data_IF_405889754328
#
_entry.id   IF_405889754328
#
_cell.length_a   1.000
_cell.length_b   1.000
_cell.length_c   1.000
_cell.angle_alpha   90.00
_cell.angle_beta   90.00
_cell.angle_gamma   90.00
#
_symmetry.space_group_name_H-M   'P 1'
#
loop_
_entity.id
_entity.type
_entity.pdbx_description
1 polymer ?
#
# COMPACT_ATOMS: atom_id res chain seq x y z
N UNK A 1 -29.98 -1.28 -0.67
CA UNK A 1 -29.38 -1.93 -2.00
C UNK A 1 -28.15 -1.69 -2.45
N UNK A 2 -27.02 -1.06 -2.16
CA UNK A 2 -25.83 -0.71 -2.11
C UNK A 2 -24.99 -1.77 -1.19
N UNK A 3 -25.29 -2.47 0.14
CA UNK A 3 -24.34 -3.06 1.23
C UNK A 3 -23.92 -4.39 0.18
N UNK A 4 -25.29 -4.99 -0.25
CA UNK A 4 -25.59 -6.20 -0.90
C UNK A 4 -24.29 -6.40 -2.12
N UNK A 5 -23.85 -5.08 -2.59
CA UNK A 5 -22.91 -5.25 -3.84
C UNK A 5 -21.38 -5.14 -2.97
N UNK A 6 -21.62 -4.25 -2.04
CA UNK A 6 -20.19 -4.29 -1.39
C UNK A 6 -19.86 -5.42 -0.87
N UNK A 7 -20.47 -6.45 -0.25
CA UNK A 7 -20.25 -8.07 0.43
C UNK A 7 -19.89 -8.67 -0.87
N UNK A 8 -20.54 -8.71 -1.96
CA UNK A 8 -20.33 -9.34 -3.17
C UNK A 8 -19.29 -9.21 -3.87
N UNK A 9 -18.83 -7.65 -4.05
CA UNK A 9 -17.26 -7.41 -4.37
C UNK A 9 -16.67 -7.55 -3.43
N UNK A 10 -16.45 -7.49 -2.00
CA UNK A 10 -15.55 -7.69 -1.07
C UNK A 10 -15.20 -9.39 -1.38
N UNK A 11 -16.14 -10.66 -1.60
CA UNK A 11 -15.64 -11.68 -1.64
C UNK A 11 -14.78 -12.02 -3.24
N UNK A 12 -15.29 -10.93 -3.84
CA UNK A 12 -14.87 -11.37 -5.32
C UNK A 12 -12.74 -10.81 -5.04
N UNK A 13 -13.25 -9.76 -4.29
CA UNK A 13 -11.54 -8.84 -4.02
C UNK A 13 -10.69 -10.06 -3.48
N UNK A 14 -11.82 -10.41 -2.28
CA UNK A 14 -11.21 -11.72 -1.52
C UNK A 14 -10.20 -12.91 -2.02
N UNK A 15 -10.60 -13.27 -3.11
CA UNK A 15 -10.33 -14.39 -3.93
C UNK A 15 -9.08 -13.83 -4.71
N UNK A 16 -9.02 -12.67 -5.28
CA UNK A 16 -7.91 -11.88 -6.27
C UNK A 16 -6.99 -11.36 -5.18
N UNK A 17 -7.05 -11.61 -3.45
CA UNK A 17 -6.05 -11.04 -2.31
C UNK A 17 -4.59 -11.13 -2.63
N UNK A 18 -4.12 -12.77 -3.49
CA UNK A 18 -2.66 -12.82 -3.96
C UNK A 18 -2.38 -12.09 -5.50
N UNK A 19 -3.60 -11.84 -5.78
CA UNK A 19 -2.97 -10.79 -7.18
C UNK A 19 -3.32 -9.70 -7.13
N UNK A 20 -2.01 -9.10 -6.75
CA UNK A 20 -2.26 -7.71 -6.97
C UNK A 20 -2.09 -6.60 -7.90
N UNK A 21 -1.97 -7.82 -8.80
CA UNK A 21 -1.97 -6.94 -10.40
C UNK A 21 -3.70 -6.54 -10.46
N UNK A 22 -4.40 -7.59 -10.23
CA UNK A 22 -5.62 -7.94 -10.54
C UNK A 22 -6.20 -6.29 -9.57
N UNK A 23 -6.08 -6.77 -8.49
CA UNK A 23 -6.12 -5.61 -7.00
C UNK A 23 -6.31 -4.43 -7.57
N UNK A 24 -4.60 -4.12 -8.07
CA UNK A 24 -4.42 -2.83 -8.40
C UNK A 24 -5.38 -1.78 -9.87
N UNK A 25 -5.70 -3.19 -10.50
CA UNK A 25 -6.50 -2.58 -11.41
C UNK A 25 -8.18 -2.41 -11.22
N UNK A 26 -8.54 -3.53 -10.34
CA UNK A 26 -9.92 -2.89 -9.68
C UNK A 26 -9.97 -2.19 -8.96
N UNK A 27 -9.22 -1.01 -8.49
CA UNK A 27 -8.78 0.00 -8.00
C UNK A 27 -9.29 1.39 -8.83
N UNK A 28 -8.79 0.98 -10.23
CA UNK A 28 -9.04 2.45 -11.27
C UNK A 28 -10.25 2.34 -11.78
N UNK A 29 -11.17 1.36 -11.31
CA UNK A 29 -12.79 0.78 -12.23
C UNK A 29 -13.25 2.33 -11.66
N UNK A 30 -13.62 2.39 -10.53
CA UNK A 30 -14.74 3.33 -10.02
C UNK A 30 -14.32 3.65 -8.57
N UNK A 31 -14.84 4.68 -7.86
CA UNK A 31 -14.65 4.88 -6.38
C UNK A 31 -15.30 3.39 -5.74
N UNK A 32 -16.35 3.28 -5.91
CA UNK A 32 -16.89 1.99 -4.61
C UNK A 32 -15.69 0.78 -4.61
N UNK A 33 -15.30 0.30 -5.62
CA UNK A 33 -14.37 -0.67 -6.36
C UNK A 33 -12.70 -0.16 -5.26
N UNK A 34 -12.81 1.06 -5.61
CA UNK A 34 -11.54 1.68 -5.12
C UNK A 34 -11.43 1.44 -3.40
N UNK A 35 -12.94 1.83 -2.91
CA UNK A 35 -12.51 1.72 -1.27
C UNK A 35 -12.15 0.41 -0.51
N UNK A 36 -12.99 -0.73 -1.28
CA UNK A 36 -13.11 -1.91 -1.37
C UNK A 36 -11.43 -2.49 -1.07
N UNK A 37 -11.39 -2.50 -2.34
CA UNK A 37 -10.22 -3.43 -3.03
C UNK A 37 -8.77 -2.17 -2.36
N UNK A 38 -8.54 -1.39 -2.27
CA UNK A 38 -7.69 -0.57 -1.51
C UNK A 38 -7.08 -1.47 0.30
N UNK A 39 -8.48 -1.07 0.90
CA UNK A 39 -7.38 -2.38 2.18
C UNK A 39 -7.14 -3.31 2.22
N UNK A 40 -7.46 -4.00 1.05
CA UNK A 40 -6.92 -5.38 0.75
C UNK A 40 -5.95 -5.73 0.15
N UNK A 41 -5.35 -4.89 -0.76
CA UNK A 41 -4.17 -4.17 -1.52
C UNK A 41 -3.06 -4.09 -0.61
N UNK A 42 -3.39 -3.27 0.78
CA UNK A 42 -2.90 -2.69 1.75
C UNK A 42 -2.28 -3.45 2.52
N UNK A 43 -3.29 -4.38 2.70
CA UNK A 43 -3.42 -5.49 3.89
C UNK A 43 -2.13 -6.61 3.32
N UNK A 44 -1.79 -6.84 2.31
CA UNK A 44 -1.14 -7.45 1.02
C UNK A 44 0.21 -6.69 1.20
N UNK A 45 0.58 -5.93 1.28
CA UNK A 45 1.52 -5.14 1.46
C UNK A 45 2.92 -5.33 2.06
N UNK A 46 2.59 -5.96 2.83
CA UNK A 46 3.95 -6.70 3.58
C UNK A 46 4.55 -8.00 2.61
N UNK A 47 3.97 -8.61 1.72
CA UNK A 47 4.28 -9.63 1.20
C UNK A 47 5.17 -9.02 0.04
N UNK A 48 4.96 -7.76 -0.64
CA UNK A 48 5.76 -7.04 -1.47
C UNK A 48 7.07 -7.09 -0.51
N UNK A 49 7.30 -6.75 0.31
CA UNK A 49 8.73 -6.90 1.47
C UNK A 49 9.40 -7.93 0.92
N UNK A 50 8.76 -9.16 1.24
CA UNK A 50 9.25 -10.10 1.47
C UNK A 50 9.55 -11.42 -0.30
N UNK A 51 8.62 -10.31 -0.93
CA UNK A 51 9.23 -11.14 -2.59
C UNK A 51 9.10 -9.82 -3.38
N UNK A 52 10.04 -8.87 -3.71
CA UNK A 52 9.22 -8.17 -4.43
C UNK A 52 9.36 -7.99 -5.90
N UNK A 53 9.84 -9.32 -6.22
CA UNK A 53 10.11 -9.81 -7.60
C UNK A 53 8.64 -10.14 -8.48
N UNK A 54 7.94 -10.37 -7.38
CA UNK A 54 6.55 -10.40 -7.92
C UNK A 54 5.59 -9.81 -8.15
N UNK A 55 6.12 -8.99 -8.18
CA UNK A 55 4.67 -7.62 -8.35
C UNK A 55 5.27 -6.38 -9.20
N UNK A 56 4.56 -5.65 -10.02
CA UNK A 56 4.57 -4.60 -11.00
C UNK A 56 5.54 -3.48 -10.49
N UNK A 57 6.86 -2.79 -10.59
CA UNK A 57 7.99 -2.31 -10.65
C UNK A 57 6.97 -0.83 -10.19
N UNK A 58 6.31 -0.25 -11.32
CA UNK A 58 5.27 0.84 -10.64
C UNK A 58 4.67 0.99 -9.88
N UNK A 59 3.88 -0.11 -10.07
CA UNK A 59 2.90 -0.47 -8.29
C UNK A 59 3.97 0.09 -7.08
N UNK A 60 5.03 -0.63 -7.18
CA UNK A 60 5.49 -0.92 -6.07
C UNK A 60 6.26 0.60 -5.87
N UNK A 61 6.57 1.46 -6.78
CA UNK A 61 7.28 3.12 -6.73
C UNK A 61 6.43 3.86 -6.08
N UNK A 62 5.10 3.11 -6.99
CA UNK A 62 3.51 4.25 -5.92
C UNK A 62 3.54 3.89 -4.90
N UNK A 63 3.53 3.18 -3.96
CA UNK A 63 3.22 2.19 -2.49
C UNK A 63 3.94 2.75 -1.80
N UNK A 64 5.47 2.87 -2.31
CA UNK A 64 6.43 3.24 -1.36
C UNK A 64 6.32 4.92 -1.27
N UNK A 65 6.10 5.44 -2.27
CA UNK A 65 6.03 6.94 -2.31
C UNK A 65 4.76 7.42 -1.39
N UNK A 66 3.55 6.46 -1.27
CA UNK A 66 3.00 6.83 -0.13
C UNK A 66 3.13 6.70 0.74
N UNK A 67 4.08 5.59 0.89
CA UNK A 67 5.13 5.71 2.60
C UNK A 67 5.59 6.82 3.23
N UNK A 68 6.55 6.98 1.88
CA UNK A 68 7.49 8.34 2.09
C UNK A 68 6.66 9.49 2.26
N UNK A 69 5.86 10.11 2.01
CA UNK A 69 5.19 10.89 2.16
C UNK A 69 4.79 10.96 3.62
N UNK A 70 4.45 9.70 4.48
CA UNK A 70 4.40 10.23 5.87
C UNK A 70 5.43 10.37 6.81
N UNK A 71 6.64 9.89 5.89
CA UNK A 71 7.89 9.85 6.30
C UNK A 71 8.09 11.74 7.11
N UNK A 72 9.09 11.85 7.88
CA UNK A 72 9.10 12.83 8.82
C UNK A 72 10.74 13.19 7.67
N UNK A 73 10.39 14.44 7.26
CA UNK A 73 11.89 14.79 5.80
C UNK A 73 12.06 16.57 5.74
N UNK A 74 12.01 16.81 7.45
CA UNK A 74 12.66 17.85 7.48
C UNK A 74 14.32 17.93 7.44
N UNK A 75 15.11 19.25 7.93
CA UNK A 75 16.45 19.00 7.81
C UNK A 75 16.93 18.30 9.45
N UNK A 76 16.18 18.89 10.40
CA UNK A 76 16.07 18.16 11.69
C UNK A 76 15.56 16.87 11.69
N UNK A 77 14.75 16.20 10.75
CA UNK A 77 14.83 14.88 11.23
C UNK A 77 16.07 13.82 11.05
N UNK A 78 15.25 12.50 11.26
CA UNK A 78 16.56 11.46 11.17
C UNK A 78 17.45 11.28 9.82
N UNK A 79 16.14 11.52 8.83
CA UNK A 79 15.93 10.64 7.38
C UNK A 79 16.95 11.46 6.56
N UNK A 80 17.37 12.95 6.53
CA UNK A 80 18.44 13.78 5.69
C UNK A 80 19.03 13.74 6.77
N UNK A 81 19.66 13.45 8.22
CA UNK A 81 20.63 13.40 8.84
C UNK A 81 22.08 12.08 8.32
N UNK A 82 21.11 11.16 7.58
CA UNK A 82 21.71 9.53 7.27
C UNK A 82 21.80 9.89 5.82
N UNK A 83 22.01 10.95 5.09
CA UNK A 83 21.47 11.19 3.70
C UNK A 83 20.14 10.24 3.03
N UNK A 84 19.38 9.98 3.47
CA UNK A 84 18.77 9.02 3.16
C UNK A 84 17.11 10.66 2.05
N UNK A 85 17.48 9.96 1.13
CA UNK A 85 16.72 11.11 -0.23
C UNK A 85 15.44 10.21 -0.21
N UNK A 86 14.35 10.83 0.52
CA UNK A 86 13.20 10.20 0.40
C UNK A 86 12.57 10.56 -1.26
N UNK A 87 11.92 10.12 -2.05
CA UNK A 87 10.97 10.31 -3.62
C UNK A 87 10.43 11.56 -3.44
N UNK A 88 10.98 12.55 -4.56
CA UNK A 88 10.58 13.98 -3.57
C UNK A 88 9.03 14.48 -4.57
N UNK A 89 8.54 13.59 -4.96
CA UNK A 89 7.32 13.61 -5.11
C UNK A 89 6.08 13.92 -4.33
N UNK A 90 5.86 14.35 -2.94
CA UNK A 90 5.59 15.41 -1.88
C UNK A 90 3.75 15.23 -2.73
N UNK A 91 3.35 13.93 -2.08
CA UNK A 91 1.70 13.94 -2.46
C UNK A 91 1.40 15.74 -1.55
N UNK A 92 0.98 16.57 -2.71
CA UNK A 92 0.70 17.22 -2.09
C UNK A 92 -1.06 17.57 -1.78
N UNK A 93 -1.49 16.53 -2.31
CA UNK A 93 -2.91 16.88 -2.10
C UNK A 93 -3.66 16.29 -0.44
N UNK A 94 -4.30 16.32 -0.31
CA UNK A 94 -5.01 15.38 1.60
C UNK A 94 -5.03 14.15 0.52
N UNK A 95 -4.64 13.06 1.11
CA UNK A 95 -4.88 11.86 1.23
C UNK A 95 -6.64 11.51 1.14
N UNK A 96 -7.02 10.51 0.03
CA UNK A 96 -8.28 9.81 0.05
C UNK A 96 -8.42 9.47 1.64
N UNK A 97 -7.41 8.39 1.30
CA UNK A 97 -7.73 7.17 2.79
C UNK A 97 -6.69 7.78 3.89
N UNK A 98 -7.01 7.28 4.88
CA UNK A 98 -5.87 6.91 6.07
C UNK A 98 -5.16 5.35 5.87
N UNK A 99 -4.20 5.45 4.70
CA UNK A 99 -3.58 4.05 4.51
C UNK A 99 -2.71 3.74 5.34
N UNK A 100 -2.17 4.46 6.35
CA UNK A 100 -1.56 3.77 7.24
C UNK A 100 -2.25 3.11 8.20
N UNK A 101 -3.78 3.41 8.39
CA UNK A 101 -4.19 2.38 9.19
C UNK A 101 -4.82 0.70 8.62
N UNK A 102 -4.47 0.73 7.29
CA UNK A 102 -4.67 -0.40 6.83
C UNK A 102 -3.27 -1.41 6.69
N UNK A 103 -2.27 -0.48 6.95
CA UNK A 103 -0.86 -1.25 7.38
C UNK A 103 -0.97 -2.34 8.41
N UNK A 104 -1.44 -3.47 8.43
CA UNK A 104 -1.46 -4.21 9.59
C UNK A 104 -0.24 -4.88 10.14
N UNK A 105 0.83 -5.36 9.46
CA UNK A 105 2.27 -5.40 10.22
C UNK A 105 3.29 -4.94 9.01
N UNK A 106 4.07 -4.42 9.60
CA UNK A 106 6.21 -4.93 9.20
C UNK A 106 6.58 -5.67 10.00
N UNK A 107 5.69 -7.04 9.57
CA UNK A 107 6.66 -8.49 10.09
C UNK A 107 7.80 -8.33 9.74
N UNK A 108 8.72 -7.38 10.32
CA UNK A 108 10.50 -8.31 10.38
C UNK A 108 10.37 -9.33 11.47
N UNK A 109 10.51 -10.54 10.05
CA UNK A 109 11.23 -11.92 10.71
C UNK A 109 12.48 -11.59 11.45
N UNK A 110 12.45 -11.60 12.42
CA UNK A 110 14.13 -11.38 13.03
C UNK A 110 14.12 -12.88 12.63
N UNK A 111 15.32 -13.10 11.67
CA UNK A 111 16.15 -13.95 11.28
C UNK A 111 16.93 -14.50 12.63
N UNK A 112 16.55 -15.35 13.24
CA UNK A 112 16.71 -16.11 14.14
C UNK A 112 17.82 -16.66 13.59
N UNK A 113 19.26 -16.19 13.93
CA UNK A 113 20.77 -16.99 13.55
C UNK A 113 21.15 -17.77 14.52
N UNK A 114 20.93 -18.60 14.36
CA UNK A 114 21.56 -19.90 15.24
C UNK A 114 23.19 -19.76 14.54
#
# INVERSE_FOLDING_TARGET
>A
MAQLVDDVLLLIFNELRDDISTLHSCILVNTMWCHIAIPLLWKNFSSLFENPYNFEPELRKKLYNVIAHFLPNNPGDPLPQYDIQLPLNRITKKLSFEYMSFFTRITTKKKYTD
#
